data_IF_883460051903
#
_entry.id   IF_883460051903
#
_cell.length_a   1.000
_cell.length_b   1.000
_cell.length_c   1.000
_cell.angle_alpha   90.00
_cell.angle_beta   90.00
_cell.angle_gamma   90.00
#
_symmetry.space_group_name_H-M   'P 1'
#
loop_
_entity.id
_entity.type
_entity.pdbx_description
1 polymer ?
#
# COMPACT_ATOMS: atom_id res chain seq x y z
N UNK A 1 34.45 -38.25 -5.42
CA UNK A 1 33.19 -39.00 -6.08
C UNK A 1 31.83 -38.31 -5.43
N UNK A 2 31.46 -37.35 -5.44
CA UNK A 2 30.55 -36.42 -4.33
C UNK A 2 29.37 -36.36 -5.34
N UNK A 3 28.56 -37.08 -5.66
CA UNK A 3 27.27 -36.83 -6.72
C UNK A 3 26.22 -37.84 -6.47
N UNK A 4 25.99 -37.28 -5.40
CA UNK A 4 24.83 -37.92 -4.11
C UNK A 4 23.68 -36.78 -3.34
N UNK A 5 24.04 -35.12 -3.60
CA UNK A 5 22.82 -34.28 -3.08
C UNK A 5 22.19 -33.45 -3.52
N UNK A 6 21.87 -33.51 -5.51
CA UNK A 6 21.04 -32.73 -6.11
C UNK A 6 19.15 -33.36 -5.73
N UNK A 7 19.44 -34.18 -5.99
CA UNK A 7 18.09 -34.77 -5.42
C UNK A 7 16.79 -34.58 -4.26
N UNK A 8 17.87 -34.41 -3.18
CA UNK A 8 17.21 -34.47 -1.77
C UNK A 8 16.57 -32.52 -1.84
N UNK A 9 17.30 -31.70 -2.32
CA UNK A 9 17.37 -30.29 -3.21
C UNK A 9 16.12 -30.01 -3.46
N UNK A 10 16.28 -31.04 -4.91
CA UNK A 10 14.82 -30.72 -5.77
C UNK A 10 13.59 -30.65 -5.36
N UNK A 11 13.09 -32.25 -4.44
CA UNK A 11 12.21 -32.89 -3.61
C UNK A 11 11.88 -31.18 -2.49
N UNK A 12 12.41 -30.74 -1.81
CA UNK A 12 12.68 -29.92 -0.89
C UNK A 12 12.16 -28.52 -1.69
N UNK A 13 11.99 -28.28 -3.02
CA UNK A 13 12.00 -26.61 -3.72
C UNK A 13 10.31 -27.03 -4.21
N UNK A 14 10.93 -28.81 -4.94
CA UNK A 14 9.16 -28.71 -5.03
C UNK A 14 8.13 -28.95 -4.13
N UNK A 15 8.48 -29.07 -2.83
CA UNK A 15 7.99 -29.33 -2.25
C UNK A 15 7.38 -27.85 -1.11
N UNK A 16 8.81 -27.09 -1.47
CA UNK A 16 8.13 -25.42 -1.15
C UNK A 16 6.97 -24.80 -2.04
N UNK A 17 7.50 -25.04 -3.28
CA UNK A 17 6.87 -24.76 -4.81
C UNK A 17 5.37 -24.99 -4.22
N UNK A 18 5.11 -26.37 -3.72
CA UNK A 18 3.80 -26.95 -3.84
C UNK A 18 2.99 -26.61 -2.29
N UNK A 19 3.73 -25.89 -1.75
CA UNK A 19 3.16 -25.00 -0.15
C UNK A 19 2.92 -23.51 -0.95
N UNK A 20 3.78 -22.99 -1.54
CA UNK A 20 3.22 -21.94 -2.12
C UNK A 20 2.78 -21.64 -2.76
N UNK A 21 2.15 -22.57 -3.65
CA UNK A 21 1.11 -22.25 -4.72
C UNK A 21 -0.45 -22.52 -3.57
N UNK A 22 -0.31 -23.33 -2.95
CA UNK A 22 -1.17 -24.17 -2.18
C UNK A 22 -1.47 -22.83 -1.13
N UNK A 23 -0.44 -22.08 -0.60
CA UNK A 23 -0.65 -20.57 0.31
C UNK A 23 -1.59 -19.40 -0.36
N UNK A 24 -1.26 -19.53 -1.58
CA UNK A 24 -1.93 -18.38 -3.09
C UNK A 24 -2.88 -19.11 -3.17
N UNK A 25 -3.41 -20.37 -3.69
CA UNK A 25 -4.65 -20.34 -3.35
C UNK A 25 -5.72 -20.41 -2.49
N UNK A 26 -5.05 -20.43 -0.97
CA UNK A 26 -6.09 -20.07 0.05
C UNK A 26 -5.94 -18.51 0.11
N UNK A 27 -5.15 -17.64 0.10
CA UNK A 27 -5.47 -16.31 -0.29
C UNK A 27 -6.70 -15.92 -0.89
N UNK A 28 -6.09 -16.13 -2.26
CA UNK A 28 -7.22 -15.73 -3.48
C UNK A 28 -8.69 -16.30 -3.18
N UNK A 29 -8.61 -18.13 -2.45
CA UNK A 29 -9.97 -18.77 -1.85
C UNK A 29 -10.68 -18.16 -0.85
N UNK A 30 -9.71 -18.06 0.36
CA UNK A 30 -10.08 -17.37 1.54
C UNK A 30 -10.73 -15.79 1.15
N UNK A 31 -10.06 -14.92 0.56
CA UNK A 31 -10.57 -13.57 -0.23
C UNK A 31 -12.13 -13.70 -1.09
N UNK A 32 -12.10 -15.18 -1.89
CA UNK A 32 -12.98 -14.86 -2.99
C UNK A 32 -14.40 -15.25 -2.26
N UNK A 33 -14.21 -16.19 -1.36
CA UNK A 33 -15.45 -16.46 -0.22
C UNK A 33 -15.87 -15.59 0.56
N UNK A 34 -15.17 -14.59 1.37
CA UNK A 34 -15.39 -13.75 1.58
C UNK A 34 -16.13 -12.51 1.21
N UNK A 35 -15.36 -12.19 0.34
CA UNK A 35 -16.23 -11.50 -0.93
C UNK A 35 -17.83 -11.77 -1.76
N UNK A 36 -17.81 -13.18 -2.02
CA UNK A 36 -18.95 -14.03 -2.11
C UNK A 36 -20.22 -14.56 -1.26
N UNK A 37 -18.99 -14.41 -0.04
CA UNK A 37 -20.33 -14.67 0.88
C UNK A 37 -21.06 -13.11 1.52
N UNK A 38 -20.25 -11.61 1.49
CA UNK A 38 -20.41 -10.51 1.62
C UNK A 38 -21.78 -10.22 1.09
N UNK A 39 -22.98 -9.58 1.78
CA UNK A 39 -23.63 -9.14 1.04
C UNK A 39 -23.59 -8.09 0.05
N UNK A 40 -22.61 -7.30 0.06
CA UNK A 40 -22.04 -6.40 -0.79
C UNK A 40 -21.37 -6.49 -2.10
N UNK A 41 -21.41 -8.00 -2.13
CA UNK A 41 -21.13 -8.80 -3.71
C UNK A 41 -22.10 -8.58 -4.31
N UNK A 42 -23.26 -8.94 -4.16
CA UNK A 42 -24.31 -8.88 -4.79
C UNK A 42 -24.69 -7.76 -5.00
N UNK A 43 -24.65 -6.83 -4.19
CA UNK A 43 -24.72 -4.89 -4.44
C UNK A 43 -24.52 -4.41 -5.26
N UNK A 44 -23.26 -4.96 -5.05
CA UNK A 44 -21.98 -4.49 -6.32
C UNK A 44 -22.30 -5.06 -7.81
N UNK A 45 -22.67 -6.24 -8.10
CA UNK A 45 -23.02 -6.85 -9.00
C UNK A 45 -24.21 -6.71 -9.77
N UNK A 46 -25.55 -6.46 -8.78
CA UNK A 46 -26.50 -5.52 -9.28
C UNK A 46 -26.55 -4.30 -9.65
N UNK A 47 -25.42 -3.62 -9.05
CA UNK A 47 -25.44 -2.50 -9.45
C UNK A 47 -24.03 -2.40 -10.72
N UNK A 48 -23.83 -3.11 -11.15
CA UNK A 48 -23.30 -3.65 -12.36
C UNK A 48 -23.62 -3.54 -13.38
N UNK A 49 -24.57 -4.86 -12.95
CA UNK A 49 -25.41 -4.80 -14.52
C UNK A 49 -26.69 -4.12 -15.07
N UNK A 50 -27.24 -3.11 -13.68
CA UNK A 50 -27.69 -1.79 -13.99
C UNK A 50 -26.82 -0.89 -14.27
N UNK A 51 -26.80 -0.92 -15.98
CA UNK A 51 -25.13 -0.08 -16.18
C UNK A 51 -26.06 1.51 -16.15
N UNK A 52 -25.64 1.99 -14.94
CA UNK A 52 -26.38 3.47 -14.14
C UNK A 52 -24.76 4.54 -14.27
N UNK A 53 -24.96 5.18 -15.28
CA UNK A 53 -23.67 6.29 -15.39
C UNK A 53 -22.82 6.94 -14.41
N UNK A 54 -23.91 6.50 -13.35
CA UNK A 54 -23.52 7.28 -12.13
C UNK A 54 -22.63 6.62 -11.02
N UNK A 55 -22.50 5.73 -10.78
CA UNK A 55 -21.57 4.39 -10.67
C UNK A 55 -20.50 4.48 -11.27
N UNK A 56 -20.59 3.91 -12.70
CA UNK A 56 -19.39 4.46 -13.58
C UNK A 56 -18.20 5.46 -13.17
N UNK A 57 -18.96 6.66 -12.87
CA UNK A 57 -18.25 8.26 -12.83
C UNK A 57 -17.66 7.56 -11.58
N UNK A 58 -18.73 7.38 -10.48
CA UNK A 58 -17.83 7.08 -8.41
C UNK A 58 -16.62 6.47 -8.63
N UNK A 59 -17.07 4.96 -9.31
CA UNK A 59 -16.33 3.95 -9.34
C UNK A 59 -14.58 4.21 -9.79
N UNK A 60 -14.69 5.12 -11.15
CA UNK A 60 -13.66 5.76 -11.92
C UNK A 60 -12.70 6.55 -11.43
N UNK A 61 -14.13 7.86 -10.03
CA UNK A 61 -13.37 8.48 -8.93
C UNK A 61 -12.13 7.91 -8.10
N UNK A 62 -12.86 6.76 -7.83
CA UNK A 62 -12.35 5.62 -6.36
C UNK A 62 -10.84 5.30 -7.24
N UNK A 63 -10.68 4.61 -8.07
CA UNK A 63 -9.89 4.04 -8.74
C UNK A 63 -9.22 4.85 -9.09
N UNK A 64 -9.37 6.00 -9.78
CA UNK A 64 -8.27 6.90 -9.91
C UNK A 64 -7.32 7.59 -8.56
N UNK A 65 -8.09 7.92 -7.48
CA UNK A 65 -7.94 8.16 -5.91
C UNK A 65 -7.08 6.69 -5.55
N UNK A 66 -7.36 5.60 -5.38
CA UNK A 66 -6.68 4.44 -5.10
C UNK A 66 -5.44 4.48 -5.99
N UNK A 67 -5.64 4.71 -7.07
CA UNK A 67 -3.85 4.22 -7.71
C UNK A 67 -3.17 5.22 -7.59
N UNK A 68 -3.49 6.55 -7.67
CA UNK A 68 -2.72 7.52 -6.87
C UNK A 68 -2.01 7.22 -5.59
N UNK A 69 -3.11 6.73 -4.41
CA UNK A 69 -2.62 6.22 -3.40
C UNK A 69 -1.69 5.34 -3.53
N UNK A 70 -1.82 4.23 -4.29
CA UNK A 70 -0.70 2.95 -4.30
C UNK A 70 0.31 3.43 -5.03
N UNK A 71 0.69 4.80 -6.35
CA UNK A 71 1.71 4.84 -6.90
C UNK A 71 2.82 5.71 -5.99
N UNK A 72 1.87 6.73 -4.91
CA UNK A 72 3.16 7.66 -3.82
C UNK A 72 3.41 6.98 -2.93
N UNK A 73 2.56 5.45 -2.34
CA UNK A 73 2.99 4.51 -1.21
C UNK A 73 4.49 3.39 -1.79
N UNK A 74 4.45 3.17 -3.21
CA UNK A 74 5.54 2.15 -3.81
C UNK A 74 6.46 3.73 -4.02
N UNK A 75 6.24 4.93 -4.67
CA UNK A 75 7.55 5.76 -4.98
C UNK A 75 8.00 6.44 -3.33
N UNK A 76 7.02 6.08 -2.07
CA UNK A 76 7.99 5.93 -0.45
C UNK A 76 9.13 5.32 -0.29
N UNK A 77 8.90 3.95 -0.79
CA UNK A 77 9.76 2.81 -0.56
C UNK A 77 10.80 2.42 -1.41
N UNK A 78 10.70 2.89 -2.81
CA UNK A 78 11.51 2.80 -4.04
C UNK A 78 12.33 3.72 -3.78
N UNK A 79 12.35 5.15 -3.77
CA UNK A 79 13.04 6.32 -3.66
C UNK A 79 13.41 6.51 -2.79
N UNK A 80 15.39 6.92 -3.30
CA UNK A 80 16.50 6.38 -2.62
C UNK A 80 16.60 7.91 -1.57
N UNK A 81 16.21 8.57 -1.78
CA UNK A 81 16.50 10.30 -1.20
C UNK A 81 15.14 10.10 -0.02
N UNK A 82 15.98 10.19 1.21
CA UNK A 82 14.93 10.03 2.44
C UNK A 82 13.86 11.27 2.53
N UNK A 83 14.53 12.38 2.08
CA UNK A 83 13.29 13.36 2.13
C UNK A 83 12.20 13.76 1.07
N UNK A 84 12.50 12.87 -0.09
CA UNK A 84 11.63 12.54 -1.50
C UNK A 84 10.87 11.52 -0.46
N UNK A 85 10.76 10.58 -0.05
CA UNK A 85 10.23 9.73 0.50
C UNK A 85 9.71 9.85 1.55
N UNK A 86 10.11 11.06 2.47
CA UNK A 86 8.82 11.37 3.48
C UNK A 86 7.74 12.29 2.71
N UNK A 87 7.81 13.15 1.67
CA UNK A 87 6.99 13.95 0.48
C UNK A 87 6.18 12.98 -0.12
N UNK A 88 6.61 11.74 -0.35
CA UNK A 88 5.77 10.86 -1.16
C UNK A 88 4.70 10.56 -0.26
N UNK A 89 5.45 9.99 1.04
CA UNK A 89 4.51 9.65 2.42
C UNK A 89 3.18 10.87 2.48
N UNK A 90 3.72 11.91 3.10
CA UNK A 90 2.91 13.21 3.24
C UNK A 90 1.51 13.17 2.09
N UNK A 91 1.78 12.89 0.62
CA UNK A 91 1.19 12.41 -0.26
C UNK A 91 0.17 11.23 -0.18
N UNK A 92 0.48 10.23 0.11
CA UNK A 92 0.00 9.38 0.48
C UNK A 92 -0.96 9.43 1.63
N UNK A 93 -1.10 9.91 2.75
CA UNK A 93 -1.78 10.27 3.74
C UNK A 93 -2.85 11.94 3.25
N UNK A 94 -2.33 12.81 2.37
CA UNK A 94 -3.38 13.58 1.40
C UNK A 94 -4.13 12.66 0.70
N UNK A 95 -3.70 11.78 -0.29
CA UNK A 95 -4.46 10.60 -0.80
C UNK A 95 -5.91 10.21 0.17
N UNK A 96 -5.02 9.45 1.18
CA UNK A 96 -6.11 9.06 2.36
C UNK A 96 -6.99 9.87 2.88
N UNK A 97 -6.86 11.20 2.69
CA UNK A 97 -7.99 12.00 3.79
C UNK A 97 -9.04 12.39 2.51
N UNK A 98 -8.51 12.57 1.08
CA UNK A 98 -9.35 12.81 -0.18
C UNK A 98 -10.43 11.73 -0.32
N UNK A 99 -10.02 10.11 -0.07
CA UNK A 99 -10.71 9.34 -0.37
C UNK A 99 -12.12 8.79 0.92
N UNK A 100 -11.65 9.26 1.90
CA UNK A 100 -12.12 9.52 3.14
C UNK A 100 -13.22 10.92 3.17
N UNK A 101 -13.11 11.84 2.49
CA UNK A 101 -13.70 13.27 2.01
C UNK A 101 -14.96 12.55 1.08
N UNK A 102 -14.15 11.64 -0.07
CA UNK A 102 -15.05 11.10 -1.46
C UNK A 102 -16.19 10.03 -0.40
N UNK A 103 -15.83 9.51 0.04
CA UNK A 103 -16.82 8.45 0.69
C UNK A 103 -17.27 9.16 1.85
N UNK A 104 -17.97 10.10 2.14
CA UNK A 104 -19.09 11.03 2.93
C UNK A 104 -18.26 10.51 4.20
N UNK A 105 -17.10 10.81 4.69
CA UNK A 105 -16.57 10.48 5.65
C UNK A 105 -15.84 11.90 6.41
N UNK A 106 -16.32 13.24 5.99
CA UNK A 106 -15.48 14.42 6.39
C UNK A 106 -14.61 14.71 7.26
N UNK A 107 -15.11 14.34 9.01
CA UNK A 107 -14.80 14.34 9.96
C UNK A 107 -13.43 13.54 10.26
N UNK A 108 -13.30 12.31 9.55
CA UNK A 108 -12.22 11.50 9.45
C UNK A 108 -11.43 11.66 8.62
N UNK A 109 -11.65 12.42 7.24
CA UNK A 109 -10.74 13.38 6.38
C UNK A 109 -10.24 14.28 7.10
N UNK A 110 -10.74 14.80 7.45
CA UNK A 110 -10.34 16.48 8.55
C UNK A 110 -9.11 15.71 10.00
N UNK A 111 -9.50 14.98 10.08
CA UNK A 111 -8.87 14.33 11.38
C UNK A 111 -7.28 14.17 10.59
N UNK A 112 -7.66 13.23 9.81
CA UNK A 112 -6.35 12.77 8.77
C UNK A 112 -5.61 13.50 8.38
N UNK A 113 -5.63 15.10 7.80
CA UNK A 113 -5.10 15.97 7.53
C UNK A 113 -4.74 16.64 8.84
N UNK A 114 -5.69 17.30 10.25
CA UNK A 114 -4.89 17.67 10.92
C UNK A 114 -3.60 16.47 11.90
N UNK A 115 -3.90 15.55 11.91
CA UNK A 115 -3.07 14.45 12.65
C UNK A 115 -2.17 13.73 11.93
N UNK A 116 -2.28 13.09 10.60
CA UNK A 116 -1.35 12.71 10.00
C UNK A 116 -0.47 13.76 9.21
N UNK A 117 -0.88 14.24 8.58
CA UNK A 117 -0.39 15.27 7.78
C UNK A 117 0.42 16.49 8.73
N UNK A 118 -0.32 17.14 9.72
CA UNK A 118 -0.19 18.32 10.47
C UNK A 118 0.94 17.84 11.55
N UNK A 119 0.33 16.73 12.03
CA UNK A 119 1.72 16.29 13.76
C UNK A 119 2.66 15.05 13.18
N UNK A 120 1.96 14.07 12.69
CA UNK A 120 2.69 13.17 12.53
C UNK A 120 3.83 13.24 11.45
N UNK A 121 3.30 14.02 9.94
CA UNK A 121 3.93 14.14 8.72
C UNK A 121 4.97 15.20 9.61
N UNK A 122 4.78 16.36 9.76
CA UNK A 122 5.73 17.31 10.21
C UNK A 122 6.68 16.80 11.09
N UNK A 123 6.67 16.09 11.95
CA UNK A 123 7.37 15.15 13.15
C UNK A 123 8.06 14.12 12.09
N UNK A 124 8.04 13.44 11.34
CA UNK A 124 8.81 12.74 10.35
C UNK A 124 9.99 13.37 9.21
N UNK A 125 8.80 14.46 9.10
CA UNK A 125 10.11 15.75 8.38
C UNK A 125 11.16 15.96 8.93
N UNK A 126 10.51 16.77 10.18
CA UNK A 126 12.03 16.80 10.84
C UNK A 126 12.66 16.57 11.50
N UNK A 127 12.46 15.42 11.27
CA UNK A 127 13.45 13.68 12.10
C UNK A 127 14.52 13.08 10.78
N UNK A 128 13.45 13.07 9.67
CA UNK A 128 14.44 12.95 8.46
C UNK A 128 15.60 14.11 8.09
N UNK A 129 14.80 15.45 7.91
CA UNK A 129 15.83 16.66 7.98
C UNK A 129 17.04 16.51 8.90
N UNK A 130 16.93 16.44 10.09
CA UNK A 130 17.89 16.56 11.03
C UNK A 130 19.20 15.35 10.94
N UNK A 131 18.43 14.25 10.76
CA UNK A 131 19.19 12.75 10.63
C UNK A 131 19.98 12.92 9.07
N UNK A 132 19.56 13.50 7.85
CA UNK A 132 20.63 14.07 7.00
C UNK A 132 22.04 14.40 7.56
N UNK A 133 21.34 15.40 8.39
CA UNK A 133 22.63 16.61 8.48
C UNK A 133 23.63 15.57 9.42
N UNK A 134 22.88 14.67 10.23
CA UNK A 134 24.25 14.35 10.89
C UNK A 134 25.05 13.80 10.58
N UNK A 135 24.56 12.81 9.62
CA UNK A 135 25.05 11.39 8.76
C UNK A 135 26.13 12.23 7.93
N UNK A 136 25.90 13.35 7.80
CA UNK A 136 26.72 14.51 6.31
C UNK A 136 28.23 15.23 7.02
N UNK A 137 28.24 15.82 8.06
CA UNK A 137 28.62 16.48 9.28
C UNK A 137 29.90 15.06 9.47
N UNK A 138 29.70 13.67 9.83
CA UNK A 138 30.41 12.94 10.48
C UNK A 138 31.21 12.53 9.28
N UNK A 139 30.75 12.61 8.46
CA UNK A 139 31.36 12.03 6.98
C UNK A 139 32.69 13.66 6.78
N UNK A 140 32.65 14.49 7.32
CA UNK A 140 33.45 15.77 7.02
C UNK A 140 34.47 16.11 7.84
N UNK A 141 33.63 15.51 9.00
CA UNK A 141 35.04 15.77 10.57
C UNK A 141 35.96 14.93 10.36
N UNK A 142 37.19 15.05 10.64
CA UNK A 142 38.44 13.93 11.09
C UNK A 142 37.87 13.80 12.83
N UNK A 143 37.03 12.79 13.43
CA UNK A 143 37.77 12.01 14.48
C UNK A 143 37.80 10.32 14.39
#
# INVERSE_FOLDING_TARGET
>A
MSEKEPEKNVIRSIFELLVLLLALGVIFGGLAVIIFLSPWSKTILDRLLDYDIRFAIELLAFLAIATIIVLLSALTVLVKNIVHSALYLLGTFAGVAALYIFMNAPFVGVAQILVYIGAVGVLILFAVMLTRRTIMEESHGEI
#
